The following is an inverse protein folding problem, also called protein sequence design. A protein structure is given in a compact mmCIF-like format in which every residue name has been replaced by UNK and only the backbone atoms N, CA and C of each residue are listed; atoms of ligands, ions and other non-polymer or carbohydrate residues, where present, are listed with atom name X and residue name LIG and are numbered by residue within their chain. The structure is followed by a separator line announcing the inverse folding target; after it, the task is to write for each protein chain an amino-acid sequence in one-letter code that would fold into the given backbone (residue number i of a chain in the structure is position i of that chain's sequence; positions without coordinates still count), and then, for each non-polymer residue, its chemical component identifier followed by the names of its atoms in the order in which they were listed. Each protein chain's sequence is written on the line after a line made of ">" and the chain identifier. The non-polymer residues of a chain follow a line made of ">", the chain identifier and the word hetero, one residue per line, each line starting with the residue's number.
data_IF_875457819591
#
_entry.id   IF_875457819591
#
_cell.length_a   1.000
_cell.length_b   1.000
_cell.length_c   1.000
_cell.angle_alpha   90.00
_cell.angle_beta   90.00
_cell.angle_gamma   90.00
#
_symmetry.space_group_name_H-M   'P 1'
#
loop_
_entity.id
_entity.type
_entity.pdbx_description
1 polymer ?
#
# COMPACT_ATOMS: atom_id res chain seq x y z
N UNK A 1 8.84 -10.08 -13.31
CA UNK A 1 7.49 -10.97 -13.72
C UNK A 1 8.17 -11.75 -13.82
N UNK A 2 9.35 -12.27 -15.13
CA UNK A 2 10.04 -13.11 -15.41
C UNK A 2 11.02 -13.57 -14.37
N UNK A 3 11.43 -13.12 -13.65
CA UNK A 3 12.45 -13.22 -12.67
C UNK A 3 11.90 -13.75 -11.65
N UNK A 4 10.68 -13.05 -11.08
CA UNK A 4 10.62 -13.83 -10.02
C UNK A 4 9.49 -15.69 -10.49
N UNK A 5 9.27 -15.82 -11.78
CA UNK A 5 9.09 -17.45 -12.14
C UNK A 5 9.92 -17.80 -12.29
N UNK A 6 11.46 -17.87 -12.65
CA UNK A 6 12.19 -18.51 -12.68
C UNK A 6 12.90 -18.76 -10.65
N UNK A 7 12.76 -17.87 -10.13
CA UNK A 7 12.80 -17.93 -8.42
C UNK A 7 11.65 -19.02 -8.39
N UNK A 8 9.98 -18.99 -8.28
CA UNK A 8 9.25 -20.19 -8.23
C UNK A 8 9.65 -21.33 -9.02
N UNK A 9 10.35 -21.47 -10.03
CA UNK A 9 10.87 -22.72 -10.59
C UNK A 9 12.30 -23.70 -9.63
N UNK A 10 13.14 -22.68 -9.40
CA UNK A 10 14.11 -22.64 -8.09
C UNK A 10 13.62 -23.52 -7.06
N UNK A 11 12.42 -22.69 -6.23
CA UNK A 11 11.80 -23.42 -5.45
C UNK A 11 10.95 -24.39 -5.45
N UNK A 12 10.59 -24.85 -6.54
CA UNK A 12 9.57 -26.36 -6.88
C UNK A 12 10.66 -26.88 -6.95
N UNK A 13 12.34 -26.81 -7.90
CA UNK A 13 13.09 -28.07 -7.94
C UNK A 13 13.89 -28.32 -6.50
N UNK A 14 13.94 -27.06 -5.32
CA UNK A 14 14.81 -26.94 -4.06
C UNK A 14 13.95 -28.14 -3.02
N UNK A 15 12.44 -27.63 -3.53
CA UNK A 15 11.36 -28.65 -2.41
C UNK A 15 11.38 -29.99 -2.78
N UNK A 16 11.84 -30.29 -4.11
CA UNK A 16 11.78 -31.63 -4.75
C UNK A 16 12.78 -32.56 -3.85
N UNK A 17 14.03 -31.52 -4.27
CA UNK A 17 15.26 -32.08 -3.88
C UNK A 17 15.52 -32.29 -2.29
N UNK A 18 14.80 -31.82 -0.97
CA UNK A 18 15.16 -32.10 -0.34
C UNK A 18 14.07 -32.80 0.62
N UNK A 19 12.64 -33.02 -0.08
CA UNK A 19 11.61 -33.77 0.32
C UNK A 19 11.09 -35.20 -0.39
N UNK A 20 11.83 -35.04 -1.94
CA UNK A 20 11.33 -36.46 -2.48
C UNK A 20 9.81 -35.65 -3.48
N UNK A 21 9.23 -34.86 -2.89
CA UNK A 21 7.83 -34.22 -3.77
C UNK A 21 8.01 -33.25 -4.65
N UNK A 22 7.86 -33.09 -5.28
CA UNK A 22 8.02 -31.59 -6.26
C UNK A 22 6.60 -31.44 -6.31
N UNK A 23 6.48 -30.10 -5.66
CA UNK A 23 5.20 -29.15 -5.58
C UNK A 23 5.46 -27.99 -5.50
N UNK A 24 4.17 -27.12 -6.34
CA UNK A 24 3.34 -25.30 -6.32
C UNK A 24 2.52 -25.31 -5.37
N UNK A 25 2.04 -25.85 -4.80
CA UNK A 25 1.53 -26.06 -3.32
C UNK A 25 1.94 -25.21 -2.04
N UNK A 26 1.89 -23.95 -1.91
CA UNK A 26 2.47 -22.61 -1.15
C UNK A 26 2.41 -23.08 0.28
N UNK A 27 1.18 -23.76 0.24
CA UNK A 27 1.29 -24.08 1.75
C UNK A 27 2.34 -25.22 2.32
N UNK A 28 3.19 -25.94 1.37
CA UNK A 28 3.83 -26.35 1.47
C UNK A 28 5.37 -26.29 1.59
N UNK A 29 5.62 -24.95 0.37
CA UNK A 29 6.66 -24.29 0.45
C UNK A 29 6.80 -23.61 1.82
N UNK A 30 6.02 -23.31 2.39
CA UNK A 30 5.95 -22.87 3.84
C UNK A 30 6.60 -23.47 4.67
N UNK A 31 7.11 -24.82 4.88
CA UNK A 31 6.94 -25.94 5.56
C UNK A 31 8.58 -26.01 5.65
N UNK A 32 9.23 -26.11 4.57
CA UNK A 32 10.87 -26.01 4.28
C UNK A 32 11.61 -24.82 4.17
N UNK A 33 12.31 -25.21 4.29
CA UNK A 33 13.91 -24.52 4.79
C UNK A 33 14.85 -23.86 4.18
N UNK A 34 15.30 -23.27 3.78
CA UNK A 34 16.49 -22.76 2.98
C UNK A 34 17.72 -22.58 3.23
N UNK A 35 18.71 -22.33 2.58
CA UNK A 35 19.88 -21.74 3.16
C UNK A 35 19.90 -19.98 2.96
N UNK A 36 20.29 -19.43 3.80
CA UNK A 36 20.16 -18.11 3.64
C UNK A 36 20.88 -17.34 2.47
N UNK A 37 21.85 -17.64 1.75
CA UNK A 37 22.11 -17.02 0.65
C UNK A 37 21.37 -17.17 -0.63
N UNK A 38 20.66 -18.41 -0.60
CA UNK A 38 19.27 -18.56 -1.75
C UNK A 38 18.04 -18.30 -1.04
N UNK A 39 17.85 -18.10 0.00
CA UNK A 39 16.55 -17.20 0.71
C UNK A 39 17.14 -15.74 0.00
N UNK A 40 17.77 -15.02 0.15
CA UNK A 40 18.37 -13.47 -0.46
C UNK A 40 18.16 -13.39 -2.02
N UNK A 41 18.41 -14.08 -2.65
CA UNK A 41 18.12 -14.26 -4.15
C UNK A 41 16.81 -14.27 -4.74
N UNK A 42 16.19 -15.13 -4.08
CA UNK A 42 14.84 -15.61 -3.93
C UNK A 42 13.90 -14.32 -3.89
N UNK A 43 14.22 -14.21 -3.18
CA UNK A 43 13.77 -12.62 -2.24
C UNK A 43 13.73 -11.63 -2.92
N UNK A 44 14.71 -11.40 -3.33
CA UNK A 44 15.51 -9.97 -4.32
C UNK A 44 14.41 -10.50 -5.47
N UNK A 45 14.27 -11.91 -6.11
CA UNK A 45 13.74 -12.29 -7.33
C UNK A 45 12.17 -11.71 -7.34
N UNK A 46 11.49 -11.92 -6.46
CA UNK A 46 10.52 -11.91 -5.83
C UNK A 46 10.02 -10.58 -6.01
N UNK A 47 10.85 -10.20 -4.33
CA UNK A 47 10.52 -8.43 -4.25
C UNK A 47 10.90 -7.45 -5.56
N UNK A 48 11.75 -7.85 -6.24
CA UNK A 48 11.97 -6.95 -8.05
C UNK A 48 10.10 -6.52 -8.55
N UNK A 49 9.91 -8.25 -8.15
CA UNK A 49 8.69 -8.07 -9.33
C UNK A 49 7.66 -7.58 -8.80
N UNK A 50 7.58 -7.92 -7.50
CA UNK A 50 6.94 -6.47 -6.77
C UNK A 50 7.14 -5.39 -6.46
N UNK A 51 8.01 -4.81 -6.05
CA UNK A 51 9.12 -3.54 -6.29
C UNK A 51 8.14 -2.52 -7.35
N UNK A 52 8.33 -3.53 -8.30
CA UNK A 52 8.08 -2.60 -9.71
C UNK A 52 6.59 -2.68 -9.53
N UNK A 53 5.84 -3.45 -9.36
CA UNK A 53 4.08 -3.18 -9.41
C UNK A 53 3.33 -2.64 -7.79
N UNK A 54 4.32 -2.12 -6.96
CA UNK A 54 4.13 -0.92 -5.70
C UNK A 54 4.49 0.44 -6.02
N UNK A 55 5.28 0.39 -7.23
CA UNK A 55 5.73 1.69 -7.38
C UNK A 55 6.91 1.92 -6.22
N UNK A 56 7.88 1.04 -6.17
CA UNK A 56 8.94 1.42 -4.50
C UNK A 56 10.15 2.31 -5.93
N UNK A 57 10.77 2.83 -5.02
CA UNK A 57 11.76 3.86 -5.09
C UNK A 57 12.49 2.77 -5.90
N UNK A 58 13.30 2.88 -7.24
CA UNK A 58 13.67 3.26 -8.03
C UNK A 58 12.46 3.27 -9.23
N UNK A 59 11.94 2.02 -8.65
CA UNK A 59 11.03 1.39 -9.81
C UNK A 59 9.44 1.84 -9.87
N UNK A 60 9.40 3.26 -10.08
CA UNK A 60 8.05 4.01 -10.07
C UNK A 60 7.57 4.60 -11.37
N UNK A 61 8.62 4.80 -12.04
CA UNK A 61 8.68 5.92 -13.64
C UNK A 61 7.09 5.59 -13.87
N UNK A 62 7.22 4.18 -14.42
CA UNK A 62 6.05 3.65 -15.15
C UNK A 62 4.51 4.31 -15.11
N UNK A 63 4.10 4.44 -13.37
CA UNK A 63 3.22 4.96 -12.58
C UNK A 63 2.07 6.17 -12.68
N UNK A 64 3.11 7.61 -12.55
CA UNK A 64 2.49 8.25 -13.22
C UNK A 64 2.23 8.71 -14.72
N UNK A 65 2.92 7.71 -15.88
CA UNK A 65 2.74 7.88 -17.23
C UNK A 65 1.63 7.03 -17.44
N UNK A 66 1.33 5.69 -16.84
CA UNK A 66 0.28 4.81 -17.44
C UNK A 66 -1.05 5.62 -16.58
N UNK A 67 -1.01 6.54 -15.44
CA UNK A 67 -2.28 7.46 -15.10
C UNK A 67 -2.47 8.20 -16.13
N UNK A 68 -1.75 9.10 -16.40
CA UNK A 68 -1.80 10.20 -17.61
C UNK A 68 -2.61 9.00 -18.96
N UNK A 69 -2.51 8.46 -19.51
CA UNK A 69 -2.37 7.97 -20.67
C UNK A 69 -3.97 7.28 -20.61
N UNK A 70 -4.17 6.67 -19.10
CA UNK A 70 -5.05 6.07 -18.75
C UNK A 70 -6.49 6.81 -18.70
N UNK A 71 -7.69 6.18 -19.01
CA UNK A 71 -9.12 6.19 -18.99
C UNK A 71 -9.44 6.62 -17.66
N UNK A 72 -10.18 7.18 -17.24
CA UNK A 72 -10.58 7.71 -15.51
C UNK A 72 -11.10 6.09 -14.76
N UNK A 73 -11.49 5.04 -15.75
CA UNK A 73 -12.32 3.94 -15.10
C UNK A 73 -10.79 3.01 -14.71
N UNK A 74 -9.72 3.00 -15.69
CA UNK A 74 -8.43 2.30 -15.94
C UNK A 74 -7.52 2.78 -14.66
N UNK A 75 -7.52 3.99 -14.44
CA UNK A 75 -6.69 5.13 -13.31
C UNK A 75 -7.52 4.11 -11.77
N UNK A 76 -8.82 4.65 -11.99
CA UNK A 76 -9.41 3.92 -10.52
C UNK A 76 -9.24 2.48 -10.22
N UNK A 77 -9.10 1.52 -11.13
CA UNK A 77 -9.06 0.53 -11.35
C UNK A 77 -7.05 -0.01 -10.70
N UNK A 78 -6.33 0.80 -11.60
CA UNK A 78 -5.25 0.95 -11.25
C UNK A 78 -4.37 1.21 -9.72
N UNK A 79 -4.84 2.42 -9.64
CA UNK A 79 -4.83 3.00 -7.88
C UNK A 79 -5.45 1.95 -7.07
N UNK A 80 -6.89 1.77 -7.23
CA UNK A 80 -7.53 1.40 -6.14
C UNK A 80 -7.36 -0.31 -5.97
N UNK A 81 -6.81 -1.26 -7.03
CA UNK A 81 -6.25 -2.60 -6.83
C UNK A 81 -5.43 -3.05 -7.42
N UNK A 82 -4.79 -2.47 -8.44
CA UNK A 82 -3.44 -3.32 -8.98
C UNK A 82 -2.43 -2.60 -8.22
N UNK A 83 -2.37 -2.06 -7.55
CA UNK A 83 -0.80 -1.45 -6.78
C UNK A 83 -1.23 -2.45 -5.74
N UNK A 84 -2.23 -2.69 -5.14
CA UNK A 84 -1.89 -3.49 -3.73
C UNK A 84 -1.38 -4.97 -3.71
N UNK A 85 -1.64 -5.63 -5.29
CA UNK A 85 -1.43 -6.54 -5.72
C UNK A 85 0.00 -6.90 -5.61
N UNK A 86 0.87 -5.79 -5.54
CA UNK A 86 1.90 -5.98 -5.39
C UNK A 86 3.07 -6.08 -3.66
N UNK A 87 1.76 -5.13 -3.28
CA UNK A 87 2.23 -5.32 -1.31
C UNK A 87 1.45 -6.45 -0.97
N UNK A 88 0.75 -6.69 -1.25
CA UNK A 88 -0.35 -8.22 -1.15
C UNK A 88 1.06 -9.27 -1.35
N UNK A 89 1.59 -9.28 -2.67
CA UNK A 89 2.66 -10.11 -3.07
C UNK A 89 4.03 -10.19 -1.68
N UNK A 90 4.07 -9.36 -1.46
CA UNK A 90 5.37 -9.00 -0.35
C UNK A 90 4.83 -9.81 0.68
N UNK A 91 3.61 -9.30 1.27
CA UNK A 91 3.40 -10.31 2.52
C UNK A 91 2.92 -11.79 2.54
N UNK A 92 2.21 -11.96 1.64
CA UNK A 92 1.51 -13.44 1.25
C UNK A 92 2.66 -14.35 0.52
N UNK A 93 3.77 -13.69 0.07
CA UNK A 93 4.86 -14.73 -0.75
C UNK A 93 6.57 -14.44 -0.32
N UNK A 94 6.62 -12.53 -0.19
CA UNK A 94 8.02 -12.82 0.08
C UNK A 94 8.73 -12.82 1.46
N UNK A 95 7.72 -12.69 2.51
CA UNK A 95 8.02 -12.73 3.99
C UNK A 95 7.90 -14.02 4.55
N UNK A 96 6.69 -14.63 3.66
CA UNK A 96 6.88 -16.36 4.59
C UNK A 96 7.76 -17.19 4.16
N UNK A 97 7.70 -16.97 2.68
CA UNK A 97 8.30 -17.86 1.81
C UNK A 97 10.08 -17.84 2.82
N UNK A 98 10.44 -16.80 2.84
CA UNK A 98 12.04 -16.57 2.58
C UNK A 98 12.15 -15.33 3.98
N UNK A 99 11.87 -16.00 5.38
CA UNK A 99 11.99 -15.06 7.03
C UNK A 99 13.04 -14.93 6.91
N UNK A 100 14.27 -15.50 6.67
CA UNK A 100 15.32 -15.35 7.39
C UNK A 100 15.79 -14.12 6.35
N UNK A 101 16.14 -13.80 4.86
CA UNK A 101 16.33 -12.97 4.30
C UNK A 101 15.41 -11.44 4.46
N UNK A 102 14.27 -11.95 4.60
CA UNK A 102 13.27 -10.73 5.21
C UNK A 102 13.39 -9.57 6.74
N UNK A 103 13.92 -10.57 7.25
CA UNK A 103 14.91 -9.35 8.64
C UNK A 103 16.20 -9.64 7.84
N UNK A 104 16.86 -9.79 7.37
CA UNK A 104 18.15 -8.64 7.02
C UNK A 104 18.04 -8.26 5.95
N UNK A 105 17.26 -8.31 5.49
CA UNK A 105 16.66 -7.29 3.82
C UNK A 105 16.13 -5.69 4.61
N UNK A 106 15.50 -5.77 5.87
CA UNK A 106 14.34 -5.13 6.03
C UNK A 106 15.35 -3.20 6.48
N UNK A 107 16.26 -3.31 6.20
CA UNK A 107 17.17 -2.12 6.08
C UNK A 107 16.60 -1.52 4.62
N UNK A 108 17.06 -2.24 3.66
CA UNK A 108 17.36 -1.97 2.17
C UNK A 108 15.63 -1.72 1.69
N UNK A 109 14.59 -2.53 2.57
CA UNK A 109 13.49 -2.22 1.96
C UNK A 109 12.76 -1.09 2.73
N UNK A 110 13.06 -0.52 3.50
CA UNK A 110 12.56 0.44 5.11
C UNK A 110 12.79 2.05 4.13
N UNK A 111 14.75 1.58 3.96
CA UNK A 111 15.07 2.55 3.27
C UNK A 111 14.57 3.29 1.90
N UNK A 112 14.43 2.15 1.07
CA UNK A 112 13.56 2.63 -0.19
C UNK A 112 12.47 3.21 -0.14
N UNK A 113 11.46 2.68 0.77
CA UNK A 113 10.35 3.12 1.40
C UNK A 113 10.28 4.43 1.86
N UNK A 114 11.07 4.43 2.81
CA UNK A 114 11.64 5.98 3.10
C UNK A 114 11.52 7.22 2.07
N UNK A 115 13.00 6.86 1.49
CA UNK A 115 12.37 7.58 -0.05
C UNK A 115 11.91 7.78 -0.99
N UNK A 116 10.75 6.49 -1.12
CA UNK A 116 9.86 6.82 -1.95
C UNK A 116 8.90 7.78 -1.19
N UNK A 117 8.35 7.68 0.25
CA UNK A 117 7.61 9.06 0.32
C UNK A 117 7.93 10.24 0.82
N UNK A 118 9.74 10.61 1.12
CA UNK A 118 9.43 11.47 0.82
C UNK A 118 9.87 12.20 -0.65
N UNK A 119 10.80 11.35 -1.23
CA UNK A 119 10.57 12.02 -2.86
C UNK A 119 9.23 11.87 -3.58
N UNK A 120 8.47 10.57 -3.51
CA UNK A 120 7.16 11.11 -4.02
C UNK A 120 6.44 12.41 -3.53
N UNK A 121 6.56 12.92 -2.82
CA UNK A 121 5.81 13.85 -1.53
C UNK A 121 6.57 14.77 -2.44
N UNK A 122 7.58 15.17 -2.44
CA UNK A 122 8.45 16.63 -3.21
C UNK A 122 8.52 16.46 -4.49
N UNK A 123 8.04 15.63 -5.38
CA UNK A 123 7.81 15.39 -6.94
C UNK A 123 6.23 15.80 -7.03
N UNK A 124 5.30 15.78 -5.90
CA UNK A 124 4.04 16.27 -6.21
C UNK A 124 4.01 17.70 -6.43
N UNK A 125 4.92 18.44 -5.31
CA UNK A 125 4.95 19.47 -5.41
C UNK A 125 5.08 20.83 -6.43
N UNK A 126 6.07 19.90 -7.27
CA UNK A 126 6.43 20.69 -8.69
C UNK A 126 5.35 19.91 -9.90
N UNK A 127 4.60 19.16 -9.47
CA UNK A 127 3.76 18.68 -10.56
C UNK A 127 2.73 19.48 -11.03
N UNK A 128 2.65 19.74 -12.44
CA UNK A 128 1.76 20.84 -13.30
C UNK A 128 0.31 19.91 -13.74
N UNK A 129 0.06 18.77 -13.63
CA UNK A 129 -0.93 18.10 -14.08
C UNK A 129 -1.22 16.87 -12.64
N UNK A 130 -2.77 17.05 -12.64
CA UNK A 130 -3.87 16.48 -11.74
C UNK A 130 -3.19 14.86 -11.35
N UNK A 131 -3.70 14.65 -12.78
CA UNK A 131 -3.66 12.84 -12.75
C UNK A 131 -1.94 12.78 -12.38
N UNK A 132 -1.04 13.59 -12.79
CA UNK A 132 0.33 13.46 -12.41
C UNK A 132 0.50 13.32 -10.90
N UNK A 133 0.14 14.48 -10.12
CA UNK A 133 -0.06 14.87 -9.25
C UNK A 133 -0.41 13.43 -7.78
N UNK A 134 -1.47 12.75 -8.31
CA UNK A 134 -2.23 11.89 -8.30
C UNK A 134 -1.33 10.49 -7.92
N UNK A 135 -0.73 10.50 -9.08
CA UNK A 135 0.06 9.49 -9.39
C UNK A 135 1.22 9.22 -8.89
N UNK A 136 1.72 10.38 -8.37
CA UNK A 136 2.95 10.80 -7.46
C UNK A 136 2.66 10.70 -5.90
N UNK A 137 1.49 10.78 -5.43
CA UNK A 137 1.18 10.68 -3.98
C UNK A 137 1.14 9.06 -3.87
N UNK A 138 0.22 8.18 -4.83
CA UNK A 138 0.33 7.01 -4.37
C UNK A 138 1.36 6.24 -4.26
N UNK A 139 3.00 6.92 -4.94
CA UNK A 139 4.01 6.20 -4.83
C UNK A 139 4.47 6.33 -2.87
N UNK A 140 4.16 7.51 -2.96
CA UNK A 140 4.56 8.54 -1.08
C UNK A 140 3.42 7.68 -0.36
N UNK A 141 2.14 7.40 -0.61
CA UNK A 141 1.25 6.17 -0.10
C UNK A 141 1.93 5.15 0.47
N UNK A 142 2.43 4.12 -0.81
CA UNK A 142 2.85 2.71 -0.80
C UNK A 142 4.39 3.00 -0.22
N UNK A 143 5.08 3.78 0.05
CA UNK A 143 6.41 3.69 0.85
C UNK A 143 5.67 3.37 2.57
N UNK A 144 4.70 4.31 2.77
CA UNK A 144 3.86 4.06 4.35
C UNK A 144 3.58 2.50 4.40
N UNK A 145 2.70 2.26 2.94
CA UNK A 145 2.36 0.82 3.75
C UNK A 145 4.03 -0.43 3.51
N UNK A 146 4.60 -0.28 2.62
CA UNK A 146 5.85 -1.10 2.59
C UNK A 146 6.61 -0.85 4.10
N UNK A 147 7.01 0.41 4.64
CA UNK A 147 7.99 0.28 5.62
C UNK A 147 6.18 -0.07 6.51
N UNK A 148 5.53 0.08 6.86
CA UNK A 148 4.47 -0.97 7.83
C UNK A 148 4.65 -2.23 7.91
N UNK A 149 4.58 -2.72 6.70
CA UNK A 149 5.46 -4.03 6.18
C UNK A 149 6.19 -4.75 6.66
N UNK A 150 7.15 -3.82 6.76
CA UNK A 150 8.66 -4.58 6.95
C UNK A 150 9.06 -4.35 8.65
N UNK A 151 7.99 -3.24 8.78
CA UNK A 151 8.09 -2.96 10.20
C UNK A 151 7.66 -4.65 11.06
N UNK A 152 7.21 -5.69 10.75
CA UNK A 152 7.27 -6.94 11.18
C UNK A 152 6.77 -6.90 12.54
N UNK A 153 5.65 -6.12 12.65
CA UNK A 153 4.74 -6.41 14.09
C UNK A 153 3.56 -5.93 13.89
N UNK A 154 2.63 -6.17 14.96
CA UNK A 154 1.02 -6.26 14.65
C UNK A 154 0.27 -4.98 14.19
N UNK A 155 1.14 -3.62 14.87
CA UNK A 155 0.72 -2.31 14.60
C UNK A 155 0.95 -1.66 12.66
N UNK A 156 2.11 -2.42 12.72
CA UNK A 156 2.84 -2.32 11.09
C UNK A 156 2.19 -2.79 9.99
N UNK A 157 1.84 -4.11 10.46
CA UNK A 157 1.28 -5.04 9.53
C UNK A 157 -0.22 -4.94 9.28
N UNK A 158 -1.38 -4.61 10.76
CA UNK A 158 -2.46 -3.83 10.47
C UNK A 158 -2.57 -2.28 9.87
N UNK A 159 -1.82 -1.58 9.74
CA UNK A 159 -1.86 0.00 9.27
C UNK A 159 -1.17 -0.63 7.81
N UNK A 160 -0.41 -1.24 7.44
CA UNK A 160 -0.04 -1.35 6.09
C UNK A 160 -1.44 -2.01 5.48
N UNK A 161 -1.98 -3.14 6.02
CA UNK A 161 -2.92 -3.61 5.40
C UNK A 161 -4.25 -2.36 5.28
N UNK A 162 -4.73 -1.67 6.44
CA UNK A 162 -5.65 -0.86 6.32
C UNK A 162 -5.26 0.06 5.47
N UNK A 163 -3.75 0.71 5.15
CA UNK A 163 -3.85 1.74 4.73
C UNK A 163 -3.85 1.53 2.93
N UNK A 164 -3.52 -0.01 2.35
CA UNK A 164 -4.19 -0.26 1.57
C UNK A 164 -5.26 -0.13 0.92
N UNK A 165 -5.93 -0.23 2.04
CA UNK A 165 -7.68 -0.12 1.42
C UNK A 165 -8.29 1.52 1.59
N UNK A 166 -7.60 2.21 2.52
CA UNK A 166 -7.91 3.39 2.67
C UNK A 166 -7.60 4.67 1.51
N UNK A 167 -6.13 4.00 1.23
CA UNK A 167 -5.79 4.41 -0.71
C UNK A 167 -6.11 3.96 -1.47
N UNK A 168 -6.84 2.84 -1.49
CA UNK A 168 -7.93 2.61 -2.78
C UNK A 168 -9.42 3.59 -2.90
N UNK A 169 -9.67 3.63 -1.49
CA UNK A 169 -10.86 4.85 -1.85
C UNK A 169 -10.53 6.37 -1.75
N UNK A 170 -9.82 6.93 -1.39
CA UNK A 170 -9.18 8.10 -1.39
C UNK A 170 -8.19 8.39 -2.32
N UNK A 171 -7.59 7.22 -3.42
CA UNK A 171 -6.68 7.79 -4.22
C UNK A 171 -8.14 7.78 -5.59
N UNK A 172 -9.37 6.45 -5.23
CA UNK A 172 -10.03 5.98 -6.62
C UNK A 172 -10.89 7.45 -6.43
N UNK A 173 -11.26 7.90 -5.31
CA UNK A 173 -12.20 9.13 -5.81
C UNK A 173 -11.39 10.16 -5.97
N UNK A 174 -10.22 10.43 -5.65
CA UNK A 174 -9.10 11.56 -6.43
C UNK A 174 -9.32 11.55 -7.93
N UNK A 175 -8.96 10.44 -8.37
CA UNK A 175 -9.47 10.03 -10.23
C UNK A 175 -10.44 9.92 -10.46
N UNK A 176 -11.33 9.88 -9.86
CA UNK A 176 -13.16 9.88 -10.09
C UNK A 176 -13.33 11.23 -10.03
N UNK A 177 -13.07 12.22 -9.37
CA UNK A 177 -13.11 13.74 -9.07
C UNK A 177 -12.38 14.42 -10.13
N UNK A 178 -10.96 13.67 -10.89
CA UNK A 178 -10.70 14.51 -11.67
C UNK A 178 -10.66 14.24 -13.10
N UNK A 179 -11.30 12.85 -12.90
CA UNK A 179 -11.86 12.41 -14.46
C UNK A 179 -13.30 13.31 -14.80
N UNK A 180 -14.18 13.31 -13.50
CA UNK A 180 -15.47 14.12 -13.61
C UNK A 180 -14.69 16.03 -14.19
N UNK A 181 -14.19 16.45 -13.53
CA UNK A 181 -13.94 18.11 -13.70
C UNK A 181 -12.82 17.10 -15.57
N UNK A 182 -12.62 16.45 -15.80
CA UNK A 182 -11.85 16.24 -17.20
C UNK A 182 -12.83 15.85 -17.96
N UNK A 183 -13.79 15.84 -18.00
CA UNK A 183 -15.13 15.72 -18.81
C UNK A 183 -15.80 16.96 -19.36
N UNK A 184 -15.81 17.86 -18.05
CA UNK A 184 -16.07 19.42 -18.48
C UNK A 184 -14.85 20.53 -19.02
N UNK A 185 -13.85 20.49 -18.03
CA UNK A 185 -12.78 21.13 -19.00
C UNK A 185 -12.17 20.92 -19.79
N UNK A 186 -11.82 19.79 -20.22
CA UNK A 186 -10.76 18.79 -21.25
C UNK A 186 -9.46 19.32 -21.13
N UNK A 187 -9.14 19.48 -20.06
CA UNK A 187 -7.27 19.70 -19.19
C UNK A 187 -7.60 19.39 -18.21
N UNK A 188 -6.28 19.14 -17.60
CA UNK A 188 -5.99 19.00 -16.47
C UNK A 188 -4.61 19.53 -15.94
N UNK A 189 -4.44 20.38 -16.27
CA UNK A 189 -3.11 21.26 -15.94
C UNK A 189 -4.13 22.12 -14.97
N UNK A 190 -3.17 21.95 -13.81
CA UNK A 190 -3.75 22.74 -12.46
C UNK A 190 -3.63 24.32 -12.78
N UNK A 191 -2.66 25.03 -13.62
CA UNK A 191 -2.54 26.41 -14.07
C UNK A 191 -3.69 27.06 -14.93
N UNK A 192 -4.82 25.93 -15.44
CA UNK A 192 -6.14 26.21 -16.25
C UNK A 192 -7.35 26.22 -15.23
N UNK A 193 -7.01 25.80 -14.04
CA UNK A 193 -8.35 25.80 -12.72
C UNK A 193 -8.00 26.95 -12.21
N UNK A 194 -9.12 27.75 -11.18
CA UNK A 194 -9.02 28.51 -10.18
C UNK A 194 -10.39 29.03 -9.66
N UNK A 195 -10.63 29.01 -8.31
CA UNK A 195 -12.22 29.82 -8.05
C UNK A 195 -13.43 28.72 -8.55
N UNK A 196 -13.06 27.42 -8.24
CA UNK A 196 -13.83 26.50 -8.77
C UNK A 196 -15.05 26.33 -7.68
N UNK A 197 -14.46 26.53 -6.49
CA UNK A 197 -15.78 26.18 -5.31
C UNK A 197 -16.88 27.50 -5.88
N UNK A 198 -16.80 28.47 -6.37
CA UNK A 198 -17.80 29.56 -6.41
C UNK A 198 -18.81 28.74 -7.25
N UNK A 199 -18.22 28.10 -8.98
CA UNK A 199 -19.37 27.50 -9.91
C UNK A 199 -20.20 26.17 -9.20
N UNK A 200 -18.78 25.01 -8.39
CA UNK A 200 -19.24 23.97 -8.51
C UNK A 200 -19.05 23.51 -6.75
N UNK A 201 -20.04 23.92 -5.78
CA UNK A 201 -19.42 23.74 -4.65
C UNK A 201 -20.09 22.73 -4.41
N UNK A 202 -20.62 21.65 -4.70
CA UNK A 202 -20.69 20.18 -4.54
C UNK A 202 -19.75 19.32 -4.30
N UNK A 203 -18.90 19.16 -5.82
CA UNK A 203 -17.61 19.01 -6.39
C UNK A 203 -16.29 19.58 -5.19
N UNK A 204 -16.56 20.54 -5.34
CA UNK A 204 -15.27 21.41 -4.29
C UNK A 204 -15.30 20.47 -3.00
N UNK A 205 -16.36 20.22 -2.33
CA UNK A 205 -16.88 19.80 -1.39
C UNK A 205 -16.25 18.35 -0.98
N UNK A 206 -16.83 17.75 -1.79
CA UNK A 206 -16.29 16.31 -2.16
C UNK A 206 -15.10 15.89 -2.17
N UNK A 207 -14.09 17.18 -3.31
CA UNK A 207 -12.76 17.19 -3.46
C UNK A 207 -11.95 17.02 -2.19
N UNK A 208 -12.73 17.97 -1.54
CA UNK A 208 -11.79 18.62 -0.02
C UNK A 208 -11.99 17.52 1.20
N UNK A 209 -12.99 17.04 1.13
CA UNK A 209 -13.13 15.42 1.99
C UNK A 209 -12.43 14.43 1.63
N UNK A 210 -12.29 14.04 0.09
CA UNK A 210 -10.98 13.04 -0.38
C UNK A 210 -9.88 13.37 -0.16
N UNK A 211 -9.71 15.00 -0.31
CA UNK A 211 -8.20 15.38 0.02
C UNK A 211 -7.41 15.27 1.03
N UNK A 212 -8.34 15.46 2.47
CA UNK A 212 -8.24 15.52 3.49
C UNK A 212 -8.27 14.06 3.88
N UNK A 213 -8.84 13.04 3.41
CA UNK A 213 -8.74 11.62 3.24
C UNK A 213 -7.43 11.23 3.01
N UNK A 214 -6.65 11.98 2.09
CA UNK A 214 -5.43 11.50 1.42
C UNK A 214 -4.15 11.91 2.30
N UNK A 215 -4.60 13.22 2.83
CA UNK A 215 -3.53 13.74 3.98
C UNK A 215 -3.37 13.25 5.15
N UNK A 216 -4.33 12.43 5.86
CA UNK A 216 -4.57 11.37 6.61
C UNK A 216 -4.99 12.55 7.93
N UNK A 217 -6.03 12.82 7.71
CA UNK A 217 -7.26 13.73 9.00
C UNK A 217 -7.45 13.17 9.64
N UNK A 218 -7.28 13.11 11.00
CA UNK A 218 -8.42 12.32 12.08
C UNK A 218 -9.54 12.59 12.31
N UNK A 219 -10.34 11.15 12.00
CA UNK A 219 -11.64 10.88 11.59
C UNK A 219 -12.21 10.48 10.52
N UNK A 220 -11.29 10.42 9.33
CA UNK A 220 -11.11 9.86 7.91
C UNK A 220 -9.96 8.48 8.11
N UNK A 221 -10.44 8.10 6.99
CA UNK A 221 -9.62 6.82 6.73
C UNK A 221 -8.46 6.74 6.88
N UNK A 222 -7.62 7.54 5.91
CA UNK A 222 -5.96 7.54 5.95
C UNK A 222 -5.37 8.11 7.12
N UNK A 223 -5.70 8.25 7.92
CA UNK A 223 -5.58 8.66 9.25
C UNK A 223 -5.34 7.54 9.98
N UNK A 224 -6.18 6.68 10.08
CA UNK A 224 -6.17 5.24 10.58
C UNK A 224 -4.78 4.18 10.49
N UNK A 225 -5.07 3.97 8.89
CA UNK A 225 -4.08 3.14 8.58
C UNK A 225 -2.33 3.81 8.49
N UNK A 226 -2.28 5.01 8.67
CA UNK A 226 -0.71 5.67 8.51
C UNK A 226 -0.27 5.76 10.43
N UNK A 227 -0.86 6.14 10.96
CA UNK A 227 -0.70 6.28 12.14
C UNK A 227 -0.52 5.16 12.50
N UNK A 228 -1.05 3.88 12.47
CA UNK A 228 -1.09 2.30 13.19
C UNK A 228 0.39 1.66 12.13
N UNK A 229 1.17 2.40 10.83
CA UNK A 229 2.34 2.38 10.23
C UNK A 229 3.06 3.12 10.86
N UNK A 230 3.00 4.53 11.61
CA UNK A 230 4.28 5.07 12.37
C UNK A 230 4.03 4.96 13.79
N UNK A 231 3.12 4.09 14.17
CA UNK A 231 3.64 3.04 15.34
C UNK A 231 4.33 2.11 15.46
N UNK A 232 4.10 1.17 14.40
CA UNK A 232 4.91 0.66 13.90
C UNK A 232 5.99 0.34 13.60
N UNK A 233 6.37 1.50 12.74
CA UNK A 233 7.65 1.72 12.56
C UNK A 233 8.62 2.45 13.61
N UNK A 234 8.28 3.11 14.49
CA UNK A 234 8.50 3.92 15.61
C UNK A 234 8.91 2.71 16.79
N UNK A 235 8.18 1.79 17.01
CA UNK A 235 8.62 0.26 18.11
C UNK A 235 9.68 -0.22 17.07
N UNK A 236 10.18 -0.26 15.62
CA UNK A 236 10.84 -1.07 15.07
C UNK A 236 12.08 -0.48 15.29
N UNK A 237 12.06 1.14 14.40
CA UNK A 237 13.08 2.16 14.60
C UNK A 237 12.82 3.52 14.41
N UNK A 238 13.02 4.07 15.81
CA UNK A 238 12.81 5.13 15.82
C UNK A 238 13.05 6.69 14.50
N UNK A 239 13.84 6.36 14.19
CA UNK A 239 14.71 7.22 13.01
C UNK A 239 13.68 6.70 11.54
N UNK A 240 13.36 5.66 11.45
CA UNK A 240 12.39 5.46 9.94
C UNK A 240 11.36 5.95 10.32
N UNK A 241 10.55 6.27 11.95
CA UNK A 241 9.38 6.79 12.23
C UNK A 241 9.39 8.06 11.97
N UNK A 242 10.58 8.74 12.57
CA UNK A 242 10.51 10.53 12.42
C UNK A 242 10.85 11.01 11.25
N UNK A 243 11.71 10.27 10.05
CA UNK A 243 11.66 10.29 8.52
C UNK A 243 9.92 10.03 7.97
N UNK A 244 9.78 8.86 7.84
CA UNK A 244 8.33 8.66 7.58
C UNK A 244 7.01 10.05 7.75
N UNK A 245 7.33 10.54 9.86
CA UNK A 245 6.34 11.33 10.08
C UNK A 245 6.64 13.02 8.64
N UNK A 246 7.60 13.53 8.32
CA UNK A 246 7.90 13.77 7.78
C UNK A 246 6.94 14.13 6.11
N UNK A 247 6.95 12.73 5.73
CA UNK A 247 6.32 12.99 4.63
C UNK A 247 4.39 13.30 4.78
N UNK A 248 4.05 13.23 6.15
CA UNK A 248 2.70 13.54 6.69
C UNK A 248 2.28 14.98 6.30
N UNK A 249 3.61 15.78 6.62
CA UNK A 249 3.29 17.31 6.38
C UNK A 249 4.08 17.49 5.07
N UNK A 250 4.66 16.63 4.48
CA UNK A 250 4.47 16.92 2.86
C UNK A 250 2.89 16.48 1.96
N UNK A 251 2.74 15.68 2.64
CA UNK A 251 1.12 15.19 2.00
C UNK A 251 0.54 16.43 2.00
N UNK A 252 0.20 16.97 3.35
CA UNK A 252 -0.31 18.11 3.63
C UNK A 252 -0.33 19.35 2.64
N UNK A 253 0.92 19.70 2.44
CA UNK A 253 1.51 20.55 1.57
C UNK A 253 0.91 20.64 0.08
N UNK A 254 1.57 19.44 0.03
CA UNK A 254 0.89 19.20 -1.95
C UNK A 254 -0.48 19.20 -2.23
N UNK A 255 -0.90 18.50 -0.96
CA UNK A 255 -2.42 18.04 -1.27
C UNK A 255 -3.35 19.71 -1.10
N UNK A 256 -2.87 20.49 -0.12
CA UNK A 256 -3.66 21.56 -0.12
C UNK A 256 -3.13 22.78 -1.09
N UNK A 257 -1.75 22.35 -1.27
CA UNK A 257 -1.50 23.22 -2.46
C UNK A 257 -2.48 23.33 -3.67
N UNK A 258 -2.09 22.04 -3.70
CA UNK A 258 -3.16 21.40 -5.11
C UNK A 258 -4.91 21.98 -5.02
N UNK A 259 -5.18 21.50 -4.12
CA UNK A 259 -6.73 21.94 -3.72
C UNK A 259 -7.21 23.79 -3.75
N UNK A 260 -6.01 24.53 -3.00
CA UNK A 260 -6.05 25.76 -2.89
C UNK A 260 -5.90 25.98 -4.81
N UNK A 261 -5.27 25.92 -5.68
CA UNK A 261 -5.06 26.63 -6.73
C UNK A 261 -6.38 25.94 -7.67
N UNK A 262 -6.81 24.82 -7.40
CA UNK A 262 -7.96 24.44 -8.38
C UNK A 262 -9.28 25.01 -7.84
N UNK A 263 -9.63 25.21 -6.31
CA UNK A 263 -10.97 25.58 -5.67
C UNK A 263 -10.63 26.75 -5.43
N UNK A 264 -9.73 27.72 -4.76
CA UNK A 264 -9.73 29.02 -4.71
C UNK A 264 -9.32 29.77 -5.82
N UNK A 265 -9.37 31.42 -5.28
CA UNK A 265 -9.18 32.33 -5.81
C UNK A 265 -10.18 32.97 -6.78
N UNK A 266 -10.01 34.10 -7.62
CA UNK A 266 -10.89 34.80 -8.21
C UNK A 266 -11.06 34.02 -9.70
N UNK A 267 -12.69 33.57 -10.46
CA UNK A 267 -12.86 33.06 -11.24
C UNK A 267 -12.89 33.69 -12.42
N UNK A 268 -11.44 33.78 -12.59
CA UNK A 268 -10.69 34.61 -13.90
C UNK A 268 -10.82 34.27 -15.23
N UNK A 269 -11.09 32.80 -15.29
CA UNK A 269 -11.10 32.01 -16.72
C UNK A 269 -12.65 31.84 -17.47
N UNK A 270 -12.59 32.50 -18.26
CA UNK A 270 -14.22 32.03 -18.59
C UNK A 270 -14.75 30.25 -18.70
N UNK A 271 -14.11 29.64 -18.93
CA UNK A 271 -14.20 28.34 -19.47
C UNK A 271 -14.67 27.75 -18.09
N UNK A 272 -14.17 27.97 -16.55
CA UNK A 272 -14.29 28.24 -15.58
C UNK A 272 -15.93 28.39 -14.93
N UNK A 273 -16.21 29.73 -15.86
CA UNK A 273 -17.39 30.22 -15.14
C UNK A 273 -18.57 29.75 -15.92
N UNK A 274 -18.75 29.04 -16.69
CA UNK A 274 -20.10 27.78 -17.19
C UNK A 274 -19.77 26.50 -17.30
N UNK A 275 -19.16 26.37 -15.87
CA UNK A 275 -19.17 25.14 -15.84
C UNK A 275 -20.48 24.37 -15.15
N UNK A 276 -20.59 23.17 -15.09
CA UNK A 276 -22.08 22.74 -14.29
C UNK A 276 -21.54 21.49 -13.09
N UNK A 277 -22.12 21.91 -12.06
CA UNK A 277 -21.79 21.02 -10.94
C UNK A 277 -21.85 19.46 -10.97
N UNK A 278 -21.94 18.46 -10.33
CA UNK A 278 -22.08 17.22 -10.52
C UNK A 278 -23.85 17.12 -10.44
N UNK A 279 -23.71 15.82 -10.94
CA UNK A 279 -24.93 14.89 -11.68
C UNK A 279 -25.48 14.30 -10.52
N UNK A 280 -27.07 14.03 -10.09
CA UNK A 280 -27.11 12.61 -9.32
C UNK A 280 -26.46 12.21 -9.23
N UNK A 281 -26.10 11.57 -10.65
CA UNK A 281 -25.21 9.98 -11.13
C UNK A 281 -23.84 9.84 -10.16
N UNK A 282 -23.65 11.37 -10.09
CA UNK A 282 -21.53 11.66 -9.65
C UNK A 282 -22.05 12.01 -7.84
N UNK A 283 -22.68 12.25 -7.88
CA UNK A 283 -22.78 12.80 -6.58
C UNK A 283 -22.96 10.92 -5.32
N UNK A 284 -23.89 9.98 -6.25
CA UNK A 284 -24.27 8.74 -5.91
C UNK A 284 -22.99 7.85 -5.62
N UNK A 285 -22.08 7.90 -6.83
CA UNK A 285 -20.82 7.39 -6.53
C UNK A 285 -19.63 7.93 -5.50
N UNK A 286 -20.06 9.06 -5.53
CA UNK A 286 -18.66 9.73 -4.72
C UNK A 286 -19.45 9.62 -3.39
N UNK A 287 -20.71 9.67 -2.89
CA UNK A 287 -21.05 9.58 -1.51
C UNK A 287 -20.83 7.90 -1.47
N UNK A 288 -21.31 7.00 -2.00
CA UNK A 288 -20.85 5.68 -1.47
C UNK A 288 -19.42 5.61 -1.22
N UNK A 289 -18.55 5.77 -2.17
CA UNK A 289 -16.68 6.00 -1.80
C UNK A 289 -16.60 6.71 -0.51
N UNK A 290 -17.23 8.36 0.05
CA UNK A 290 -17.02 9.11 1.36
C UNK A 290 -17.58 8.45 2.25
N UNK A 291 -18.86 7.47 2.09
CA UNK A 291 -19.56 6.77 3.45
C UNK A 291 -17.98 6.29 4.15
N UNK A 292 -17.21 5.07 3.28
CA UNK A 292 -16.35 4.32 3.54
C UNK A 292 -14.98 5.27 4.12
N UNK A 293 -14.95 6.40 3.68
CA UNK A 293 -13.81 7.17 4.26
C UNK A 293 -14.34 7.54 5.17
N UNK A 294 -15.31 7.93 5.87
CA UNK A 294 -16.13 8.29 6.97
C UNK A 294 -15.78 7.07 8.12
N UNK A 295 -16.29 5.99 7.43
CA UNK A 295 -17.00 4.72 8.49
C UNK A 295 -16.04 4.18 8.85
N UNK A 296 -14.69 3.77 8.12
CA UNK A 296 -13.23 3.34 8.58
C UNK A 296 -12.70 4.45 9.62
N UNK A 297 -12.82 5.78 8.94
CA UNK A 297 -12.34 6.90 10.10
C UNK A 297 -12.78 6.91 11.19
N UNK A 298 -14.04 6.54 11.62
CA UNK A 298 -14.66 6.89 12.69
C UNK A 298 -14.71 5.21 13.62
N UNK A 299 -14.95 4.58 13.14
CA UNK A 299 -14.92 3.27 13.50
C UNK A 299 -14.25 2.32 12.71
N UNK A 300 -12.88 2.34 12.83
CA UNK A 300 -11.80 1.15 11.99
C UNK A 300 -12.34 -0.36 13.14
N UNK A 301 -12.40 -0.23 14.25
CA UNK A 301 -12.35 -1.76 14.79
C UNK A 301 -12.80 -2.41 13.52
N UNK A 302 -14.02 -2.59 13.01
CA UNK A 302 -14.86 -3.29 11.72
C UNK A 302 -13.66 -4.33 11.37
N UNK A 303 -12.92 -3.34 10.77
CA UNK A 303 -11.84 -4.28 9.90
C UNK A 303 -10.80 -4.91 10.53
N UNK A 304 -10.29 -3.74 11.59
CA UNK A 304 -9.15 -4.38 12.75
C UNK A 304 -9.49 -5.65 13.02
N UNK A 305 -10.21 -5.48 13.61
CA UNK A 305 -10.84 -6.77 14.77
C UNK A 305 -10.77 -8.05 13.50
N UNK A 306 -11.30 -7.84 12.55
CA UNK A 306 -11.34 -9.54 11.12
C UNK A 306 -10.02 -9.56 10.78
N UNK A 307 -9.02 -8.87 10.79
CA UNK A 307 -7.42 -8.92 10.26
C UNK A 307 -6.57 -8.89 11.07
N UNK A 308 -6.99 -8.64 13.20
CA UNK A 308 -5.97 -8.96 13.94
C UNK A 308 -5.88 -10.32 14.24
N UNK A 309 -6.48 -11.62 13.93
CA UNK A 309 -6.21 -12.94 14.59
C UNK A 309 -5.35 -13.63 13.25
N UNK A 310 -5.56 -12.87 12.01
CA UNK A 310 -4.99 -13.39 10.59
C UNK A 310 -3.42 -13.04 10.79
N UNK A 311 -3.36 -11.61 11.29
CA UNK A 311 -2.12 -10.76 11.53
C UNK A 311 -0.87 -11.18 12.73
N UNK A 312 -1.58 -11.79 13.65
CA UNK A 312 -1.12 -12.22 14.81
C UNK A 312 -0.32 -13.49 14.73
N UNK A 313 -1.66 -14.70 13.74
CA UNK A 313 -0.88 -16.01 13.32
C UNK A 313 0.27 -16.03 12.33
N UNK A 314 -0.05 -14.99 11.12
CA UNK A 314 0.92 -14.19 10.37
C UNK A 314 2.58 -13.86 11.59
N UNK A 315 2.29 -13.56 11.67
CA UNK A 315 3.64 -13.00 12.51
C UNK A 315 4.30 -14.36 13.62
N UNK A 316 3.29 -15.18 14.17
CA UNK A 316 3.71 -15.78 14.73
C UNK A 316 4.27 -17.30 13.81
N UNK A 317 3.73 -17.20 12.70
CA UNK A 317 4.29 -18.64 11.84
C UNK A 317 5.73 -18.14 11.23
N UNK A 318 6.11 -16.26 11.06
CA UNK A 318 6.79 -16.04 10.27
C UNK A 318 7.98 -16.09 11.31
N UNK A 319 8.10 -15.68 12.61
CA UNK A 319 8.68 -15.79 13.64
C UNK A 319 9.54 -17.15 14.01
N UNK A 320 8.42 -17.66 14.15
CA UNK A 320 8.63 -19.18 14.43
C UNK A 320 9.53 -19.92 13.14
N UNK A 321 9.83 -19.32 12.06
CA UNK A 321 10.07 -20.02 11.02
C UNK A 321 11.48 -19.03 10.52
N UNK A 322 11.52 -17.91 11.20
CA UNK A 322 12.55 -17.41 11.46
C UNK A 322 13.83 -17.96 12.61
N UNK A 323 13.10 -18.02 13.63
CA UNK A 323 13.93 -18.61 14.68
C UNK A 323 14.45 -20.16 14.64
N UNK A 324 13.61 -21.00 14.04
CA UNK A 324 13.89 -22.16 13.67
C UNK A 324 15.46 -22.48 12.47
N UNK A 325 15.09 -21.59 11.68
CA UNK A 325 16.29 -21.42 10.79
C UNK A 325 17.55 -20.84 11.06
N UNK A 326 17.33 -19.69 12.37
CA UNK A 326 18.76 -19.35 12.77
C UNK A 326 19.51 -20.75 14.16
N UNK A 327 18.47 -20.89 14.60
CA UNK A 327 18.77 -22.66 15.24
C UNK A 327 19.43 -23.46 14.54
N UNK A 328 19.30 -23.76 13.76
CA UNK A 328 19.93 -24.65 12.27
C UNK A 328 21.23 -24.02 12.01
N UNK A 329 21.44 -23.05 11.55
CA UNK A 329 22.52 -22.12 11.17
C UNK A 329 23.59 -22.13 12.86
N UNK A 330 22.95 -21.82 13.88
CA UNK A 330 24.09 -22.14 15.26
C UNK A 330 24.53 -23.27 15.29
N UNK A 331 24.30 -24.37 14.69
CA UNK A 331 24.28 -25.63 15.22
C UNK A 331 23.54 -26.73 16.13
N UNK A 332 22.92 -25.79 17.00
CA UNK A 332 22.04 -25.92 17.71
C UNK A 332 20.92 -27.05 17.23
N UNK A 333 21.10 -28.15 17.44
CA UNK A 333 20.28 -29.48 17.13
C UNK A 333 18.82 -29.42 17.23
N UNK A 334 18.46 -29.61 16.08
CA UNK A 334 16.69 -29.32 16.38
C UNK A 334 16.05 -30.48 16.86
N UNK A 335 15.43 -30.69 17.91
CA UNK A 335 14.55 -31.71 18.10
C UNK A 335 13.28 -31.20 18.11
N UNK A 336 13.34 -32.05 16.87
CA UNK A 336 11.82 -32.18 16.10
C UNK A 336 11.50 -33.18 16.97
N UNK A 337 10.34 -32.35 18.38
CA UNK A 337 9.22 -33.14 18.81
C UNK A 337 8.43 -33.56 18.10
N UNK A 338 8.44 -34.83 17.86
CA UNK A 338 7.28 -36.22 17.38
C UNK A 338 6.58 -35.28 17.46
N UNK A 339 5.26 -35.48 17.32
CA UNK A 339 4.05 -35.36 16.89
C UNK A 339 3.71 -36.93 17.88
N UNK A 340 3.06 -36.41 18.65
CA UNK A 340 2.37 -37.35 19.92
C UNK A 340 1.38 -37.62 18.64
N UNK A 341 1.11 -38.85 18.37
CA UNK A 341 -0.46 -39.48 18.12
C UNK A 341 -1.22 -38.90 18.83
N UNK A 342 -2.58 -38.09 17.89
CA UNK A 342 -3.16 -37.73 18.91
C UNK A 342 -4.52 -38.80 19.29
N UNK A 343 -5.10 -38.83 20.89
CA UNK A 343 -5.86 -39.25 20.94
C UNK A 343 -6.90 -39.61 20.08
N UNK A 344 -7.46 -40.72 19.44
CA UNK A 344 -8.45 -41.16 19.35
C UNK A 344 -9.46 -41.83 19.78
N UNK A 345 -10.13 -40.47 20.69
CA UNK A 345 -10.94 -40.43 21.66
C UNK A 345 -11.77 -39.35 21.71
N UNK A 346 -13.24 -39.29 20.48
CA UNK A 346 -14.64 -38.73 20.64
C UNK A 346 -15.47 -39.47 19.44
N UNK A 347 -15.73 -40.56 19.22
CA UNK A 347 -16.67 -40.88 18.83
C UNK A 347 -17.49 -41.45 19.95
N UNK A 348 -18.69 -40.36 20.29
CA UNK A 348 -19.90 -41.15 21.22
C UNK A 348 -19.99 -39.81 21.86
N UNK A 349 -21.32 -39.03 21.29
CA UNK A 349 -22.49 -38.55 21.86
C UNK A 349 -22.93 -37.40 20.82
#
# INVERSE_FOLDING_TARGET
>A
SVLMLAAILILYFQHGAQTGKYTFDLLELYKFSLPLNLQIWLFLAFGLAFAIKVPMFPFHTWLPDAHTEAPTVGSVLLAAVLLKMGTYGFLRFSIPLFPHASYQLIPLVSILALIGIVYGALVCLVQKDLKRLIAFSSVSHLGFVMLGLFALNLQGIEGGILQMLNHGFSTGALFLLVGMIYERRHTRLIEEFGGLWKQMPIFASFFMVVTLSSIGLPGLNGFVGEFLILVGAFKADKVYAVIAATGIILAAAYMLWMYQRVMFGELIKPENKVLKDLSGREILVLSAVTLFIFWIGIYPQTFLSRMEPTVKGYLTQVNAKYQTELKVLAGEGIHLAKAQPGNQELEKR
#
